data_IF_128530848333
#
_entry.id   IF_128530848333
#
_cell.length_a   1.000
_cell.length_b   1.000
_cell.length_c   1.000
_cell.angle_alpha   90.00
_cell.angle_beta   90.00
_cell.angle_gamma   90.00
#
_symmetry.space_group_name_H-M   'P 1'
#
loop_
_entity.id
_entity.type
_entity.pdbx_description
1 polymer ?
#
# COMPACT_ATOMS: atom_id res chain seq x y z
N UNK A 1 10.99 24.79 -68.49
CA UNK A 1 10.79 26.35 -68.39
C UNK A 1 11.21 26.27 -66.71
N UNK A 2 12.24 26.80 -66.58
CA UNK A 2 12.53 27.87 -65.03
C UNK A 2 12.75 26.88 -63.60
N UNK A 3 14.18 26.99 -63.60
CA UNK A 3 14.99 27.94 -63.91
C UNK A 3 16.46 27.89 -62.77
N UNK A 4 17.13 28.36 -63.48
CA UNK A 4 18.42 28.48 -62.71
C UNK A 4 19.13 29.30 -62.39
N UNK A 5 19.64 29.55 -60.92
CA UNK A 5 20.91 30.22 -60.54
C UNK A 5 21.08 30.53 -59.11
N UNK A 6 21.93 30.32 -58.85
CA UNK A 6 23.21 31.35 -58.32
C UNK A 6 24.70 31.01 -57.98
N UNK A 7 25.67 31.44 -58.57
CA UNK A 7 26.96 31.80 -58.26
C UNK A 7 27.92 31.39 -57.60
N UNK A 8 28.87 31.02 -58.66
CA UNK A 8 30.45 30.68 -57.49
C UNK A 8 30.93 31.98 -56.67
N UNK A 9 31.50 31.75 -55.90
CA UNK A 9 32.62 32.45 -55.29
C UNK A 9 33.74 32.21 -54.91
N UNK A 10 35.02 31.68 -55.85
CA UNK A 10 35.98 31.32 -55.66
C UNK A 10 36.84 32.46 -54.86
N UNK A 11 37.21 32.04 -53.26
CA UNK A 11 38.28 32.86 -52.71
C UNK A 11 39.75 32.08 -52.88
N UNK A 12 40.63 31.93 -53.43
CA UNK A 12 42.09 31.37 -53.14
C UNK A 12 42.70 31.93 -52.05
N UNK A 13 42.92 31.60 -51.28
CA UNK A 13 43.98 32.09 -50.37
C UNK A 13 44.64 30.90 -50.43
N UNK A 14 45.63 31.11 -50.68
CA UNK A 14 47.16 30.56 -51.25
C UNK A 14 48.02 30.89 -49.73
N UNK A 15 48.31 29.88 -49.01
CA UNK A 15 48.97 29.73 -48.08
C UNK A 15 49.87 28.11 -48.57
N UNK A 16 51.10 28.77 -49.41
CA UNK A 16 52.41 27.86 -49.65
C UNK A 16 53.10 27.55 -47.83
N UNK A 17 53.28 26.42 -48.04
CA UNK A 17 54.36 25.82 -46.97
C UNK A 17 54.15 26.15 -45.37
N UNK A 18 53.00 25.11 -45.08
CA UNK A 18 53.27 24.68 -43.79
C UNK A 18 53.09 23.65 -43.13
N UNK A 19 53.25 21.85 -43.59
CA UNK A 19 52.86 20.97 -44.10
C UNK A 19 52.30 20.24 -42.79
N UNK A 20 51.20 20.86 -42.34
CA UNK A 20 50.46 19.47 -41.34
C UNK A 20 49.92 18.39 -42.55
N UNK A 21 51.04 17.55 -41.94
CA UNK A 21 50.62 15.83 -42.71
C UNK A 21 49.30 15.74 -41.79
N UNK A 22 48.10 16.05 -41.92
CA UNK A 22 47.11 15.45 -41.62
C UNK A 22 47.18 13.73 -42.19
N UNK A 23 47.90 13.21 -41.00
CA UNK A 23 47.89 11.36 -41.34
C UNK A 23 46.45 10.95 -41.12
N UNK A 24 45.82 10.77 -42.50
CA UNK A 24 44.76 10.72 -42.99
C UNK A 24 44.86 9.04 -42.67
N UNK A 25 45.56 8.35 -42.61
CA UNK A 25 46.21 7.17 -43.11
C UNK A 25 46.03 6.21 -41.41
N UNK A 26 44.90 6.01 -40.72
CA UNK A 26 45.20 5.30 -39.57
C UNK A 26 43.52 4.82 -38.98
N UNK A 27 42.68 5.37 -39.60
CA UNK A 27 41.13 5.63 -38.70
C UNK A 27 40.76 4.18 -40.11
N UNK A 28 40.64 2.80 -39.33
CA UNK A 28 40.13 1.94 -40.22
C UNK A 28 38.45 1.87 -39.74
N UNK A 29 37.56 2.16 -40.86
CA UNK A 29 36.16 2.84 -40.53
C UNK A 29 35.87 0.99 -40.07
N UNK A 30 36.42 0.24 -40.34
CA UNK A 30 35.86 -1.00 -40.20
C UNK A 30 35.85 -1.13 -39.07
N UNK A 31 37.34 -0.76 -38.34
CA UNK A 31 37.67 -1.25 -37.17
C UNK A 31 36.34 -0.19 -35.90
N UNK A 32 36.21 1.08 -36.38
CA UNK A 32 35.16 2.07 -35.51
C UNK A 32 33.69 1.17 -35.70
N UNK A 33 33.36 0.78 -36.76
CA UNK A 33 31.88 0.19 -37.23
C UNK A 33 31.95 -1.15 -36.31
N UNK A 34 33.11 -1.89 -36.26
CA UNK A 34 33.27 -3.20 -35.05
C UNK A 34 33.02 -2.63 -33.47
N UNK A 35 33.97 -1.40 -33.12
CA UNK A 35 33.95 -1.05 -31.85
C UNK A 35 32.20 -0.37 -31.33
N UNK A 36 31.43 0.36 -32.23
CA UNK A 36 30.10 0.67 -32.36
C UNK A 36 29.61 -0.21 -31.56
N UNK A 37 29.48 -1.66 -32.54
CA UNK A 37 28.35 -2.54 -32.52
C UNK A 37 28.69 -3.25 -30.99
N UNK A 38 30.12 -3.58 -31.43
CA UNK A 38 30.53 -3.87 -29.70
C UNK A 38 30.14 -3.22 -28.20
N UNK A 39 29.93 -1.85 -28.35
CA UNK A 39 29.36 -0.88 -27.11
C UNK A 39 28.45 -1.00 -27.20
N UNK A 40 27.15 -1.20 -28.67
CA UNK A 40 25.90 -0.84 -28.59
C UNK A 40 25.37 -2.56 -27.85
N UNK A 41 26.46 -3.52 -28.39
CA UNK A 41 26.40 -4.96 -27.82
C UNK A 41 26.10 -4.93 -26.09
N UNK A 42 26.94 -3.92 -25.61
CA UNK A 42 27.39 -3.93 -24.06
C UNK A 42 26.41 -3.04 -23.52
N UNK A 43 26.07 -2.02 -23.95
CA UNK A 43 25.16 -1.42 -23.51
C UNK A 43 23.56 -2.21 -23.46
N UNK A 44 23.03 -2.59 -24.57
CA UNK A 44 21.60 -3.73 -24.38
C UNK A 44 22.08 -4.51 -23.61
N UNK A 45 23.10 -5.50 -22.73
CA UNK A 45 23.66 -6.41 -22.01
C UNK A 45 23.66 -5.68 -20.87
N UNK A 46 23.52 -4.39 -20.85
CA UNK A 46 23.67 -3.89 -19.87
C UNK A 46 22.05 -3.24 -19.11
N UNK A 47 21.32 -2.86 -19.95
CA UNK A 47 20.37 -2.47 -19.71
C UNK A 47 19.50 -3.81 -19.56
N UNK A 48 19.74 -4.84 -20.15
CA UNK A 48 19.00 -5.90 -19.58
C UNK A 48 19.17 -6.54 -18.33
N UNK A 49 20.75 -6.48 -18.25
CA UNK A 49 21.06 -6.77 -16.38
C UNK A 49 20.11 -6.00 -15.45
N UNK A 50 20.23 -4.35 -15.73
CA UNK A 50 19.55 -3.19 -14.73
C UNK A 50 17.95 -3.81 -14.30
N UNK A 51 17.50 -4.23 -15.83
CA UNK A 51 16.53 -4.48 -15.73
C UNK A 51 15.78 -5.82 -14.91
N UNK A 52 16.87 -6.71 -14.86
CA UNK A 52 16.69 -8.07 -14.01
C UNK A 52 17.05 -7.48 -12.79
N UNK A 53 17.92 -7.29 -12.58
CA UNK A 53 18.11 -6.75 -11.46
C UNK A 53 17.22 -5.41 -10.38
N UNK A 54 16.03 -4.98 -11.41
CA UNK A 54 15.37 -3.85 -10.59
C UNK A 54 14.09 -4.83 -10.42
N UNK A 55 14.23 -5.93 -10.86
CA UNK A 55 12.64 -6.61 -10.61
C UNK A 55 13.13 -7.83 -9.49
N UNK A 56 14.61 -7.89 -9.49
CA UNK A 56 14.74 -8.72 -8.18
C UNK A 56 14.49 -8.28 -7.20
N UNK A 57 15.30 -6.77 -7.27
CA UNK A 57 15.14 -5.83 -5.72
C UNK A 57 14.04 -5.16 -5.85
N UNK A 58 12.74 -5.51 -6.59
CA UNK A 58 11.81 -5.42 -6.21
C UNK A 58 10.91 -6.73 -4.90
N UNK A 59 11.20 -7.42 -5.70
CA UNK A 59 11.07 -8.83 -5.34
C UNK A 59 11.43 -9.32 -3.77
N UNK A 60 12.85 -8.63 -3.96
CA UNK A 60 13.37 -9.01 -2.53
C UNK A 60 12.92 -7.92 -1.29
N UNK A 61 12.12 -7.08 -2.11
CA UNK A 61 11.88 -5.93 -1.18
C UNK A 61 10.33 -6.22 -0.69
N UNK A 62 9.92 -7.30 -1.69
CA UNK A 62 8.56 -7.49 -1.17
C UNK A 62 8.38 -9.01 -0.16
N UNK A 63 9.94 -9.56 -0.40
CA UNK A 63 10.01 -10.77 0.70
C UNK A 63 10.68 -10.61 1.97
N UNK A 64 11.30 -9.34 1.76
CA UNK A 64 11.78 -8.84 3.36
C UNK A 64 11.16 -8.03 4.04
N UNK A 65 10.10 -7.05 3.42
CA UNK A 65 8.95 -6.58 4.15
C UNK A 65 7.82 -7.86 4.91
N UNK A 66 7.83 -8.80 3.87
CA UNK A 66 7.03 -10.03 4.62
C UNK A 66 7.87 -11.02 5.52
N UNK A 67 9.06 -11.06 6.12
CA UNK A 67 10.07 -11.43 7.15
C UNK A 67 9.99 -10.42 7.84
N UNK A 68 10.32 -9.07 8.17
CA UNK A 68 10.25 -7.87 8.85
C UNK A 68 8.48 -7.87 9.55
N UNK A 69 7.72 -7.98 8.79
CA UNK A 69 6.41 -8.61 9.11
C UNK A 69 5.62 -9.69 9.84
N UNK A 70 6.70 -10.70 9.61
CA UNK A 70 6.15 -12.18 9.92
C UNK A 70 6.25 -11.84 11.82
N UNK A 71 5.22 -12.30 12.29
CA UNK A 71 5.17 -11.96 13.80
C UNK A 71 4.82 -10.60 14.15
N UNK A 72 4.80 -9.22 13.27
CA UNK A 72 4.28 -8.39 13.80
C UNK A 72 3.22 -7.96 12.73
N UNK A 73 2.22 -7.82 13.63
CA UNK A 73 0.51 -6.98 13.29
C UNK A 73 -0.09 -6.61 14.16
N UNK A 74 -0.34 -5.66 13.98
CA UNK A 74 -1.16 -4.96 14.63
C UNK A 74 -1.82 -3.57 14.36
N UNK A 75 -3.31 -3.61 14.64
CA UNK A 75 -4.12 -2.16 13.80
C UNK A 75 -4.80 -1.52 15.19
N UNK A 76 -5.18 0.17 14.72
CA UNK A 76 -6.03 0.55 15.79
C UNK A 76 -6.87 1.37 15.16
N UNK A 77 -8.39 1.49 14.98
CA UNK A 77 -8.61 2.36 14.12
C UNK A 77 -9.81 3.14 14.69
N UNK A 78 -10.42 4.26 14.66
CA UNK A 78 -11.58 4.92 14.93
C UNK A 78 -12.88 5.52 13.86
N UNK A 79 -13.63 5.86 14.43
CA UNK A 79 -14.35 6.71 13.28
C UNK A 79 -14.49 8.15 13.89
N UNK A 80 -14.10 8.56 12.46
CA UNK A 80 -13.86 10.58 12.64
C UNK A 80 -15.45 11.12 12.67
N UNK A 81 -16.75 10.42 12.82
CA UNK A 81 -17.90 11.36 12.86
C UNK A 81 -18.04 11.22 14.44
N UNK A 82 -18.63 12.54 14.53
CA UNK A 82 -19.10 12.82 16.34
C UNK A 82 -20.61 11.64 16.26
N UNK A 83 -21.47 11.76 15.02
CA UNK A 83 -22.44 10.98 15.23
C UNK A 83 -22.02 10.41 13.93
N UNK A 84 -22.75 8.66 13.74
CA UNK A 84 -22.24 8.31 12.42
C UNK A 84 -23.14 6.91 12.61
N UNK A 85 -23.34 6.79 11.60
CA UNK A 85 -24.46 6.18 11.05
C UNK A 85 -24.11 4.79 11.04
N UNK A 86 -24.12 3.58 11.54
CA UNK A 86 -23.98 2.02 11.51
C UNK A 86 -24.75 1.05 10.87
N UNK A 87 -26.41 1.69 10.68
CA UNK A 87 -27.17 1.05 9.63
C UNK A 87 -26.96 0.37 8.69
N UNK A 88 -25.51 0.52 7.87
CA UNK A 88 -24.93 -0.04 7.30
C UNK A 88 -23.73 -1.47 8.11
N UNK A 89 -23.79 -2.18 7.38
CA UNK A 89 -22.71 -3.10 7.98
C UNK A 89 -22.12 -3.56 7.15
N UNK A 90 -20.83 -4.14 7.14
CA UNK A 90 -19.96 -3.76 8.25
C UNK A 90 -19.26 -2.59 8.99
N UNK A 91 -19.41 -2.01 9.74
CA UNK A 91 -19.04 -1.05 10.49
C UNK A 91 -17.57 -0.52 9.92
N UNK A 92 -17.42 0.99 9.30
CA UNK A 92 -16.03 1.48 8.89
C UNK A 92 -15.66 2.60 9.95
N UNK A 93 -14.28 2.02 10.61
CA UNK A 93 -13.14 2.75 11.36
C UNK A 93 -12.24 3.39 10.17
N UNK A 94 -12.66 4.86 9.66
CA UNK A 94 -12.33 5.38 8.91
C UNK A 94 -10.99 5.83 9.13
N UNK A 95 -10.51 6.49 10.53
CA UNK A 95 -9.50 7.17 10.63
C UNK A 95 -8.48 5.92 11.98
N UNK A 96 -6.96 5.32 10.63
CA UNK A 96 -6.40 4.73 11.61
C UNK A 96 -5.03 5.39 12.04
N UNK A 97 -4.94 4.86 13.08
CA UNK A 97 -3.65 5.31 13.99
C UNK A 97 -2.53 4.42 13.78
N UNK A 98 -3.36 2.99 13.68
CA UNK A 98 -1.79 1.88 13.25
C UNK A 98 -2.46 0.79 12.43
N UNK A 99 -1.59 0.39 11.44
CA UNK A 99 -1.74 -0.68 10.84
C UNK A 99 -0.45 -1.43 10.52
N UNK A 100 0.05 -2.17 11.06
CA UNK A 100 0.97 -3.27 10.84
C UNK A 100 0.69 -4.59 10.39
N UNK A 101 1.64 -4.87 9.24
CA UNK A 101 1.53 -5.61 8.41
C UNK A 101 -0.38 -5.49 7.50
N UNK A 102 -0.32 -4.06 7.45
CA UNK A 102 -1.64 -4.03 6.34
C UNK A 102 -2.92 -4.44 6.86
N UNK A 103 -3.38 -5.67 7.63
CA UNK A 103 -4.54 -6.16 7.83
C UNK A 103 -5.38 -5.72 7.62
N UNK A 104 -5.78 -4.52 8.40
CA UNK A 104 -7.00 -3.43 8.20
C UNK A 104 -7.27 -2.55 7.20
N UNK A 105 -8.53 -2.76 6.49
CA UNK A 105 -9.11 -1.85 5.28
C UNK A 105 -9.83 -0.88 5.96
N UNK A 106 -9.21 0.40 5.66
CA UNK A 106 -10.45 1.45 6.23
C UNK A 106 -11.40 1.83 5.86
N UNK A 107 -11.59 1.72 4.14
CA UNK A 107 -12.41 1.38 3.63
C UNK A 107 -13.47 0.71 3.51
N UNK A 108 -13.48 -0.56 4.11
CA UNK A 108 -14.56 -1.50 4.27
C UNK A 108 -14.76 -1.51 5.77
N UNK A 109 -14.43 -1.39 6.79
CA UNK A 109 -13.82 -1.91 8.28
C UNK A 109 -13.50 -3.28 8.37
N UNK A 110 -12.75 -3.89 7.05
CA UNK A 110 -12.46 -5.48 7.74
C UNK A 110 -10.88 -5.32 7.59
N UNK A 111 -10.76 -6.17 9.00
CA UNK A 111 -9.47 -7.02 8.99
C UNK A 111 -9.34 -8.35 8.07
N UNK A 112 -8.22 -8.83 7.66
CA UNK A 112 -7.73 -9.82 6.81
C UNK A 112 -6.77 -9.95 7.57
N UNK A 113 -6.55 -11.51 7.78
CA UNK A 113 -5.36 -12.20 8.36
C UNK A 113 -4.73 -12.54 7.26
N UNK A 114 -3.07 -11.94 7.15
CA UNK A 114 -2.30 -11.78 6.26
C UNK A 114 -1.50 -13.93 6.65
N UNK A 115 -1.64 -13.71 7.74
CA UNK A 115 -0.74 -15.56 8.35
C UNK A 115 -1.90 -16.29 9.20
N UNK A 116 -1.35 -17.58 9.56
CA UNK A 116 -1.89 -18.06 10.55
C UNK A 116 -1.51 -17.53 11.34
N UNK A 117 -2.44 -17.88 12.80
CA UNK A 117 -2.36 -17.94 14.40
C UNK A 117 -3.29 -17.28 15.00
N UNK A 118 -3.12 -16.92 16.24
CA UNK A 118 -4.10 -16.42 17.36
C UNK A 118 -3.84 -15.26 17.29
N UNK A 119 -5.37 -14.47 17.48
CA UNK A 119 -5.51 -12.81 16.92
C UNK A 119 -6.15 -12.78 18.66
N UNK A 120 -5.81 -11.43 18.82
CA UNK A 120 -6.80 -10.75 19.68
C UNK A 120 -7.19 -9.56 19.11
N UNK A 121 -8.52 -9.49 19.47
CA UNK A 121 -9.49 -8.59 18.93
C UNK A 121 -10.48 -7.76 20.03
N UNK A 122 -10.39 -6.50 19.72
CA UNK A 122 -10.95 -5.33 20.59
C UNK A 122 -11.73 -4.23 19.90
N UNK A 123 -13.51 -4.21 20.34
CA UNK A 123 -13.94 -3.15 20.06
C UNK A 123 -15.01 -2.64 21.30
N UNK A 124 -14.75 -1.52 20.93
CA UNK A 124 -15.31 -0.27 22.43
C UNK A 124 -16.30 0.55 21.39
N UNK A 125 -17.46 0.29 21.66
CA UNK A 125 -18.52 1.78 21.12
C UNK A 125 -19.57 2.61 22.42
N UNK A 126 -19.27 3.81 21.58
CA UNK A 126 -19.99 4.77 22.25
C UNK A 126 -21.15 4.69 21.85
N UNK A 127 -22.29 4.93 22.69
CA UNK A 127 -23.67 4.96 22.45
C UNK A 127 -24.17 6.55 23.13
N UNK A 128 -25.17 7.25 21.97
CA UNK A 128 -25.79 8.74 22.89
C UNK A 128 -27.13 8.22 23.09
N UNK A 129 -27.50 9.16 23.77
CA UNK A 129 -29.15 8.84 24.46
C UNK A 129 -29.98 9.38 23.81
N UNK A 130 -30.16 9.51 22.71
CA UNK A 130 -31.05 9.75 21.52
C UNK A 130 -31.50 8.33 20.92
N UNK A 131 -30.65 7.12 21.44
CA UNK A 131 -30.95 5.86 21.29
C UNK A 131 -31.00 5.15 22.51
N UNK A 132 -32.12 4.02 23.01
CA UNK A 132 -31.94 3.41 24.18
C UNK A 132 -30.87 2.75 24.59
N UNK A 133 -30.58 2.03 23.40
CA UNK A 133 -29.27 1.49 23.62
C UNK A 133 -28.51 0.49 21.94
N UNK A 134 -27.55 -0.21 22.25
CA UNK A 134 -26.70 -0.67 21.16
C UNK A 134 -26.39 -2.30 21.05
N UNK A 135 -26.25 -3.12 20.54
CA UNK A 135 -25.59 -4.72 20.05
C UNK A 135 -24.62 -4.64 19.39
N UNK A 136 -23.69 -4.38 19.55
CA UNK A 136 -22.19 -4.51 18.77
C UNK A 136 -21.55 -6.08 18.79
N UNK A 137 -21.33 -6.84 17.61
CA UNK A 137 -20.23 -8.04 17.48
C UNK A 137 -19.09 -7.59 17.03
N UNK A 138 -18.30 -8.66 17.44
CA UNK A 138 -17.17 -8.95 16.40
C UNK A 138 -17.56 -9.95 15.62
N UNK A 139 -17.24 -10.30 14.60
CA UNK A 139 -17.69 -11.39 13.42
C UNK A 139 -16.13 -12.06 12.59
N UNK A 140 -15.86 -13.08 12.70
CA UNK A 140 -15.37 -13.82 12.16
C UNK A 140 -15.88 -14.64 11.09
N UNK A 141 -16.02 -14.26 9.63
CA UNK A 141 -16.09 -14.49 8.44
C UNK A 141 -17.66 -15.28 8.45
N UNK A 142 -18.67 -14.23 9.41
CA UNK A 142 -20.33 -14.38 9.48
C UNK A 142 -20.32 -15.06 10.49
N UNK A 143 -19.28 -15.24 11.54
CA UNK A 143 -19.69 -15.99 12.92
C UNK A 143 -19.27 -15.19 14.02
N UNK A 144 -19.91 -14.79 15.02
CA UNK A 144 -19.89 -14.26 16.27
C UNK A 144 -19.12 -14.58 17.09
N UNK A 145 -17.96 -14.08 17.54
CA UNK A 145 -16.87 -14.05 18.98
C UNK A 145 -17.18 -13.80 19.98
N UNK A 146 -17.87 -12.31 19.68
CA UNK A 146 -18.21 -11.62 20.63
C UNK A 146 -18.87 -10.47 20.49
N UNK A 147 -19.99 -10.48 21.70
CA UNK A 147 -20.64 -8.49 21.66
C UNK A 147 -20.55 -7.90 22.88
N UNK A 148 -20.47 -6.71 22.65
CA UNK A 148 -21.11 -5.92 23.79
C UNK A 148 -21.83 -5.36 23.54
N UNK A 149 -23.02 -4.34 24.50
CA UNK A 149 -23.82 -3.70 24.77
C UNK A 149 -23.57 -2.44 25.35
N UNK A 150 -24.39 -1.16 24.99
CA UNK A 150 -24.33 0.03 25.66
C UNK A 150 -25.69 0.65 25.69
N UNK A 151 -26.17 0.83 26.94
CA UNK A 151 -27.25 1.50 27.40
C UNK A 151 -27.09 2.51 27.95
N UNK A 152 -28.09 3.91 27.17
CA UNK A 152 -27.89 5.03 27.39
C UNK A 152 -29.07 5.45 28.74
N UNK A 153 -30.09 4.60 28.27
CA UNK A 153 -31.32 4.98 29.49
C UNK A 153 -31.47 6.39 29.80
N UNK A 154 -30.83 6.97 31.00
CA UNK A 154 -30.84 7.98 31.90
C UNK A 154 -29.57 8.66 31.72
N UNK A 155 -28.50 7.97 31.23
CA UNK A 155 -27.42 9.15 30.78
C UNK A 155 -27.14 9.43 29.48
N UNK A 156 -26.28 10.44 29.29
CA UNK A 156 -25.97 11.24 28.18
C UNK A 156 -25.44 9.85 26.67
N UNK A 157 -24.33 8.94 27.44
CA UNK A 157 -23.66 8.42 26.80
C UNK A 157 -23.32 7.61 27.72
N UNK A 158 -23.04 6.62 27.12
CA UNK A 158 -22.60 4.74 27.78
C UNK A 158 -21.99 4.11 26.46
N UNK A 159 -21.07 3.39 27.13
CA UNK A 159 -19.84 2.60 26.63
C UNK A 159 -19.58 1.55 26.70
N UNK A 160 -19.75 0.64 25.34
CA UNK A 160 -19.76 -0.66 24.98
C UNK A 160 -18.52 -1.28 25.19
N UNK A 161 -17.62 -2.56 25.89
CA UNK A 161 -16.69 -2.85 24.78
C UNK A 161 -16.30 -4.32 24.92
N UNK A 162 -15.58 -5.00 23.98
CA UNK A 162 -15.76 -6.53 23.79
C UNK A 162 -14.36 -7.04 23.47
N UNK A 163 -14.30 -8.36 23.47
CA UNK A 163 -12.88 -8.38 23.31
C UNK A 163 -12.89 -9.88 22.80
N UNK A 164 -11.79 -10.63 22.00
CA UNK A 164 -12.65 -12.03 21.59
C UNK A 164 -10.53 -12.46 20.95
N UNK A 165 -10.05 -13.50 21.71
CA UNK A 165 -9.14 -14.19 20.76
C UNK A 165 -9.83 -15.71 20.19
N UNK A 166 -9.19 -15.68 19.10
CA UNK A 166 -9.49 -16.26 18.02
C UNK A 166 -8.41 -16.65 16.94
N UNK A 167 -8.18 -18.64 16.87
CA UNK A 167 -7.26 -18.38 15.36
C UNK A 167 -7.82 -18.06 14.42
N UNK A 168 -6.66 -17.31 13.24
CA UNK A 168 -7.28 -17.47 11.89
C UNK A 168 -6.53 -18.31 10.80
N UNK A 169 -6.66 -18.18 10.15
CA UNK A 169 -6.50 -18.68 8.42
C UNK A 169 -6.07 -17.65 8.60
N UNK A 170 -5.16 -17.82 7.05
CA UNK A 170 -4.75 -16.46 6.18
C UNK A 170 -5.92 -16.51 5.40
N UNK A 171 -6.26 -15.04 5.08
CA UNK A 171 -7.18 -14.91 4.48
C UNK A 171 -8.95 -14.49 4.97
N UNK A 172 -8.74 -15.29 6.63
CA UNK A 172 -10.41 -15.09 7.37
C UNK A 172 -10.30 -13.57 7.10
N UNK A 173 -11.22 -13.22 7.60
CA UNK A 173 -11.92 -11.78 7.78
C UNK A 173 -12.62 -11.89 8.87
N UNK A 174 -12.35 -10.67 9.34
CA UNK A 174 -12.78 -10.12 11.04
C UNK A 174 -13.57 -8.60 10.81
N UNK A 175 -14.67 -8.44 10.84
CA UNK A 175 -15.54 -7.54 10.92
C UNK A 175 -15.99 -6.98 12.49
N UNK A 176 -16.46 -5.66 12.23
CA UNK A 176 -17.87 -5.27 13.18
C UNK A 176 -18.95 -4.89 13.15
N UNK A 177 -19.97 -5.34 13.75
CA UNK A 177 -21.44 -5.22 13.02
C UNK A 177 -22.32 -4.83 13.83
N UNK A 178 -23.05 -4.15 13.95
CA UNK A 178 -24.82 -3.77 14.36
C UNK A 178 -25.20 -5.34 14.38
N UNK A 179 -25.73 -5.60 15.67
CA UNK A 179 -27.02 -7.16 15.70
C UNK A 179 -28.15 -6.20 15.85
N UNK A 180 -28.29 -5.05 17.03
CA UNK A 180 -29.50 -4.45 17.20
C UNK A 180 -29.63 -3.24 18.05
N UNK A 181 -30.51 -2.58 17.81
CA UNK A 181 -30.33 -1.12 19.01
C UNK A 181 -30.03 -0.22 17.81
N UNK A 182 -29.36 0.93 18.17
CA UNK A 182 -29.36 2.10 17.40
C UNK A 182 -28.56 2.01 15.83
N UNK A 183 -28.89 2.90 14.90
CA UNK A 183 -29.06 3.06 14.10
C UNK A 183 -27.61 4.26 13.64
N UNK A 184 -27.13 5.20 14.91
CA UNK A 184 -26.10 6.04 14.69
C UNK A 184 -25.48 5.84 16.38
N UNK A 185 -23.81 6.23 16.11
CA UNK A 185 -23.44 5.94 17.39
C UNK A 185 -22.17 7.21 17.20
N UNK A 186 -21.73 7.62 18.46
CA UNK A 186 -20.85 8.28 18.53
C UNK A 186 -19.31 7.97 17.99
N UNK A 187 -18.95 8.71 17.27
CA UNK A 187 -17.19 8.38 17.06
C UNK A 187 -15.90 9.48 17.67
N UNK A 188 -14.60 10.08 17.26
CA UNK A 188 -13.90 10.81 17.81
C UNK A 188 -13.56 10.51 18.99
N UNK A 189 -12.34 10.35 19.60
CA UNK A 189 -12.26 9.07 19.43
C UNK A 189 -12.61 7.73 20.68
N UNK A 190 -14.31 7.96 20.40
CA UNK A 190 -14.84 7.39 21.43
C UNK A 190 -15.05 5.95 21.17
N UNK A 191 -15.52 5.28 19.69
CA UNK A 191 -16.02 4.46 18.89
C UNK A 191 -14.32 3.93 18.46
N UNK A 192 -13.94 2.26 18.88
CA UNK A 192 -12.28 2.25 17.73
C UNK A 192 -12.68 0.27 17.77
N UNK A 193 -11.70 0.41 16.79
CA UNK A 193 -12.06 -1.40 16.99
C UNK A 193 -10.55 -1.41 16.49
N UNK A 194 -9.32 -2.39 17.29
CA UNK A 194 -7.89 -2.83 17.36
C UNK A 194 -7.99 -4.17 17.30
N UNK A 195 -6.43 -4.77 16.93
CA UNK A 195 -6.81 -6.35 16.81
C UNK A 195 -4.50 -6.20 16.77
N UNK A 196 -4.41 -7.65 17.14
CA UNK A 196 -3.02 -7.81 16.80
C UNK A 196 -2.81 -9.18 16.53
N UNK A 197 -1.99 -9.92 16.27
CA UNK A 197 -1.23 -10.98 15.86
C UNK A 197 -0.79 -11.46 17.62
N UNK A 198 -0.86 -12.36 18.28
CA UNK A 198 -0.35 -13.05 19.34
C UNK A 198 0.30 -13.84 19.46
N UNK A 199 -0.10 -14.56 18.54
CA UNK A 199 1.47 -16.07 17.99
C UNK A 199 0.87 -16.26 16.29
N UNK A 200 2.05 -16.28 15.89
CA UNK A 200 2.23 -16.86 14.77
C UNK A 200 1.67 -18.45 14.51
N UNK A 201 1.53 -19.13 13.82
CA UNK A 201 1.89 -20.52 13.77
C UNK A 201 3.04 -20.74 12.86
N UNK A 202 3.68 -21.70 13.70
CA UNK A 202 5.10 -22.37 12.39
C UNK A 202 4.62 -22.79 11.46
#
# INVERSE_FOLDING_TARGET
MNRWHVFLLAVGICVSGLGVDKRSDGLDLQALLTLIHQQTDTITKMQAELTALKNSVNECRHVSSYIVNQGKLAFTAHMSGANVNVGSTPFIFDVVTTNIGNGYNHQTGTFTAPYRGVYAFFVNVLNHRDYDYIHVAIEKNGQVLAVTLAETHEDAFDKGSAMATTRMQQGDQVVVRRVDGANEIRGEPTTMFSGFLVSPDA
#
